data_IF_631321988902
#
_entry.id   IF_631321988902
#
_cell.length_a   1.000
_cell.length_b   1.000
_cell.length_c   1.000
_cell.angle_alpha   90.00
_cell.angle_beta   90.00
_cell.angle_gamma   90.00
#
_symmetry.space_group_name_H-M   'P 1'
#
loop_
_entity.id
_entity.type
_entity.pdbx_description
1 polymer ?
#
# COMPACT_ATOMS: atom_id res chain seq x y z
N UNK A 1 -6.85 16.07 -13.19
CA UNK A 1 -7.47 14.04 -14.01
C UNK A 1 -7.84 13.35 -12.34
N UNK A 2 -8.62 12.60 -13.08
CA UNK A 2 -9.70 11.47 -12.14
C UNK A 2 -8.29 10.77 -12.10
N UNK A 3 -8.05 10.37 -10.69
CA UNK A 3 -6.78 9.21 -10.33
C UNK A 3 -7.68 7.93 -10.30
N UNK A 4 -6.87 6.54 -10.44
CA UNK A 4 -7.08 5.53 -10.33
C UNK A 4 -6.54 5.08 -9.56
N UNK A 5 -7.07 4.11 -8.56
CA UNK A 5 -6.29 3.18 -7.91
C UNK A 5 -6.75 1.31 -8.44
N UNK A 6 -5.49 1.03 -8.58
CA UNK A 6 -5.72 -0.54 -8.79
C UNK A 6 -6.21 -1.19 -7.36
N UNK A 7 -5.84 -0.27 -6.51
CA UNK A 7 -5.95 -1.17 -5.26
C UNK A 7 -6.85 -0.95 -4.38
N UNK A 8 -7.82 -1.70 -3.56
CA UNK A 8 -9.21 -1.69 -2.93
C UNK A 8 -8.47 -0.96 -1.49
N UNK A 9 -9.30 -0.86 -0.42
CA UNK A 9 -9.06 -0.87 0.93
C UNK A 9 -10.13 -1.91 1.68
N UNK A 10 -8.60 -2.53 2.36
CA UNK A 10 -8.66 -3.61 3.06
C UNK A 10 -7.97 -5.15 2.19
N UNK A 11 -7.50 -4.37 0.72
CA UNK A 11 -6.38 -5.77 0.10
C UNK A 11 -5.06 -5.59 1.20
N UNK A 12 -4.52 -6.57 1.20
CA UNK A 12 -3.41 -7.22 1.64
C UNK A 12 -2.14 -7.23 0.66
N UNK A 13 -1.15 -6.01 1.13
CA UNK A 13 -0.15 -5.84 0.62
C UNK A 13 1.40 -6.24 0.85
N UNK A 14 2.15 -6.58 0.21
CA UNK A 14 3.35 -6.35 0.67
C UNK A 14 4.43 -5.33 -0.04
N UNK A 15 5.21 -4.31 1.09
CA UNK A 15 6.13 -3.07 0.99
C UNK A 15 7.18 -4.10 -0.01
N UNK A 16 7.65 -3.34 -1.45
CA UNK A 16 8.79 -4.50 -2.22
C UNK A 16 9.95 -3.27 -1.98
N UNK A 17 10.78 -3.39 -3.08
CA UNK A 17 11.77 -2.93 -2.83
C UNK A 17 12.21 -1.33 -3.32
N UNK A 18 11.19 -1.04 -4.32
CA UNK A 18 10.94 0.18 -4.42
C UNK A 18 11.17 1.33 -3.95
N UNK A 19 10.30 0.99 -2.50
CA UNK A 19 10.17 1.65 -1.39
C UNK A 19 11.50 2.60 -0.82
N UNK A 20 12.60 2.18 -1.18
CA UNK A 20 13.38 1.74 -0.19
C UNK A 20 14.37 3.30 -0.11
N UNK A 21 13.91 4.54 -0.83
CA UNK A 21 14.32 5.55 -1.02
C UNK A 21 13.37 6.66 0.11
N UNK A 22 11.71 6.23 -0.06
CA UNK A 22 10.86 6.53 1.10
C UNK A 22 10.67 6.14 2.48
N UNK A 23 10.52 4.91 2.38
CA UNK A 23 10.50 4.22 3.35
C UNK A 23 11.29 2.71 3.43
N UNK A 24 13.02 2.74 3.82
CA UNK A 24 13.82 1.60 3.56
C UNK A 24 13.23 0.71 5.05
N UNK A 25 12.92 1.16 6.35
CA UNK A 25 12.47 0.06 7.36
C UNK A 25 11.47 -0.58 6.76
N UNK A 26 10.83 -0.60 6.21
CA UNK A 26 9.60 -0.94 5.85
C UNK A 26 9.36 -1.78 4.63
N UNK A 27 10.54 -2.19 3.97
CA UNK A 27 10.53 -3.01 2.91
C UNK A 27 10.57 -4.28 3.10
N UNK A 28 9.34 -4.88 2.76
CA UNK A 28 9.59 -6.17 2.99
C UNK A 28 8.24 -7.00 3.80
N UNK A 29 7.77 -5.69 4.63
CA UNK A 29 6.63 -5.62 5.42
C UNK A 29 5.31 -5.97 5.05
N UNK A 30 4.47 -6.70 5.59
CA UNK A 30 3.05 -6.78 5.16
C UNK A 30 2.35 -5.63 5.79
N UNK A 31 1.36 -5.48 5.22
CA UNK A 31 0.55 -4.63 5.88
C UNK A 31 -0.88 -4.71 4.77
N UNK A 32 -2.10 -3.43 5.23
CA UNK A 32 -3.69 -3.28 5.00
C UNK A 32 -3.75 -2.27 4.66
N UNK A 33 -4.05 -2.17 3.52
CA UNK A 33 -5.15 -0.65 2.65
C UNK A 33 -5.95 -0.28 3.65
N UNK A 34 -5.71 0.94 3.89
CA UNK A 34 -6.26 1.80 5.38
C UNK A 34 -7.62 2.43 4.10
N UNK A 35 -6.22 3.45 3.38
CA UNK A 35 -7.24 4.53 2.80
C UNK A 35 -6.59 4.67 1.26
N UNK A 36 -7.11 5.35 0.23
CA UNK A 36 -6.48 5.80 -0.78
C UNK A 36 -6.03 7.38 -0.94
N UNK A 37 -4.96 7.80 -0.98
CA UNK A 37 -4.52 9.30 -0.85
C UNK A 37 -4.95 10.12 -2.26
N UNK A 38 -5.34 11.28 -2.27
CA UNK A 38 -5.28 11.97 -3.60
C UNK A 38 -4.21 12.91 -3.20
N UNK A 39 -3.00 12.18 -4.06
CA UNK A 39 -1.75 12.74 -3.83
C UNK A 39 -1.04 12.82 -5.12
N UNK A 40 0.06 13.78 -5.63
CA UNK A 40 0.81 13.27 -6.62
C UNK A 40 1.82 12.47 -6.05
N UNK A 41 2.24 12.74 -4.94
CA UNK A 41 3.48 11.55 -4.77
C UNK A 41 2.91 10.34 -3.53
N UNK A 42 1.89 10.04 -3.59
CA UNK A 42 1.10 8.94 -2.81
C UNK A 42 -0.15 8.50 -3.13
N UNK A 43 -0.15 7.64 -3.26
CA UNK A 43 -1.57 6.79 -3.82
C UNK A 43 -2.37 5.62 -2.63
N UNK A 44 -1.47 5.60 -1.37
CA UNK A 44 -2.36 4.88 -0.64
C UNK A 44 -1.80 4.31 0.79
N UNK A 45 -2.58 4.43 2.01
CA UNK A 45 -2.02 4.20 3.32
C UNK A 45 -2.48 2.89 3.82
N UNK A 46 -1.11 2.30 4.35
CA UNK A 46 -1.10 1.12 4.69
C UNK A 46 -0.74 0.74 5.91
N UNK A 47 -1.52 0.42 7.06
CA UNK A 47 -1.41 -0.01 8.27
C UNK A 47 -0.78 -1.37 8.15
N UNK A 48 0.53 -1.34 8.51
CA UNK A 48 1.58 -2.46 9.03
C UNK A 48 1.17 -3.34 10.30
N UNK A 49 1.22 -4.33 10.04
CA UNK A 49 1.54 -5.28 11.35
C UNK A 49 1.71 -4.78 12.71
N UNK A 50 3.03 -4.12 12.45
CA UNK A 50 3.33 -3.31 13.83
C UNK A 50 2.97 -2.37 14.24
N UNK A 51 1.63 -2.00 13.75
CA UNK A 51 1.01 -0.49 14.31
C UNK A 51 1.39 0.32 13.60
N UNK A 52 2.23 0.47 12.91
CA UNK A 52 3.11 1.83 11.93
C UNK A 52 2.12 2.12 10.81
N UNK A 53 2.00 3.47 10.35
CA UNK A 53 0.89 3.76 9.12
C UNK A 53 1.97 4.36 8.00
N UNK A 54 2.18 3.61 6.81
CA UNK A 54 3.33 3.73 6.02
C UNK A 54 2.12 4.66 4.96
N UNK A 55 2.51 5.23 3.91
CA UNK A 55 2.19 6.31 2.90
C UNK A 55 2.85 5.45 1.22
N UNK A 56 2.71 5.07 0.56
CA UNK A 56 3.22 4.60 -0.66
C UNK A 56 2.61 5.04 -2.09
N UNK A 57 3.44 4.70 -2.81
CA UNK A 57 2.88 4.81 -4.30
C UNK A 57 2.60 3.14 -4.57
N UNK A 58 1.78 3.45 -5.41
CA UNK A 58 0.89 1.71 -5.97
C UNK A 58 2.70 0.93 -6.95
N UNK A 59 3.72 1.74 -7.06
CA UNK A 59 4.52 0.67 -7.76
C UNK A 59 5.60 0.39 -6.34
N UNK A 60 5.09 0.98 -5.31
CA UNK A 60 6.17 0.46 -4.25
C UNK A 60 5.46 -0.61 -3.37
N UNK A 61 4.03 -0.98 -3.72
CA UNK A 61 3.52 -2.05 -3.21
C UNK A 61 3.08 -3.29 -4.10
N UNK A 62 3.03 -4.65 -3.67
CA UNK A 62 2.93 -5.76 -4.17
C UNK A 62 1.62 -6.26 -3.30
N UNK A 63 0.59 -6.96 -4.62
CA UNK A 63 -0.42 -7.19 -4.05
C UNK A 63 -0.50 -9.11 -3.57
N UNK A 64 -1.04 -8.99 -2.69
CA UNK A 64 -1.03 -10.79 -1.84
C UNK A 64 -2.19 -11.23 -1.71
N UNK A 65 -3.34 -10.60 -1.82
CA UNK A 65 -4.69 -10.60 -1.19
C UNK A 65 -5.71 -9.75 -1.58
N UNK A 66 -6.22 -10.14 -3.01
CA UNK A 66 -7.65 -8.71 -2.70
C UNK A 66 -8.78 -9.21 -1.70
N UNK A 67 -9.19 -8.47 -1.27
CA UNK A 67 -10.82 -8.09 -0.73
C UNK A 67 -11.66 -8.90 -1.45
N UNK A 68 -11.88 -8.24 -2.57
CA UNK A 68 -12.63 -9.13 -3.69
C UNK A 68 -12.45 -10.56 -3.81
N UNK A 69 -12.09 -11.54 -3.40
CA UNK A 69 -11.50 -12.87 -3.68
C UNK A 69 -12.35 -13.61 -2.44
N UNK A 70 -12.77 -12.93 -1.81
CA UNK A 70 -13.29 -13.71 -0.15
C UNK A 70 -14.87 -14.04 -0.51
N UNK A 71 -15.44 -14.21 -1.69
CA UNK A 71 -16.68 -14.62 -2.08
C UNK A 71 -17.28 -15.72 -2.60
#
# INVERSE_FOLDING_TARGET
>A
MPKYWTYDVNDEIEVNSNAKYGMPSFVGLKGIIVDKVTSWQYDYDVLHYNGEIGRYKESELNLIHKVSDTY
#
